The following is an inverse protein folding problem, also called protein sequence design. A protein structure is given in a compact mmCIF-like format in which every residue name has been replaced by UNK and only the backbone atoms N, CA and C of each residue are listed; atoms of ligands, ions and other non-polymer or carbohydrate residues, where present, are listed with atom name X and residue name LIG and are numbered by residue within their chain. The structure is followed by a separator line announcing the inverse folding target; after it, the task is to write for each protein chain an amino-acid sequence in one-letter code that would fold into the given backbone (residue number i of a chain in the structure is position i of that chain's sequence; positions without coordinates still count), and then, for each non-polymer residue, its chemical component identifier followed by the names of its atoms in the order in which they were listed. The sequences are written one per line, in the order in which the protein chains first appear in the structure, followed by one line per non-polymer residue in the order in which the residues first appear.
data_IF_646750709495
#
_entry.id   IF_646750709495
#
_cell.length_a   1.000
_cell.length_b   1.000
_cell.length_c   1.000
_cell.angle_alpha   90.00
_cell.angle_beta   90.00
_cell.angle_gamma   90.00
#
_symmetry.space_group_name_H-M   'P 1'
#
loop_
_entity.id
_entity.type
_entity.pdbx_description
1 polymer ?
#
# COMPACT_ATOMS: atom_id res chain seq x y z
N UNK A 1 4.13 11.00 15.29
CA UNK A 1 5.10 11.54 14.65
C UNK A 1 5.16 10.78 13.08
N UNK A 2 5.53 9.59 13.50
CA UNK A 2 5.94 8.75 11.99
C UNK A 2 4.69 8.15 11.56
N UNK A 3 3.44 7.79 12.65
CA UNK A 3 2.20 7.19 12.14
C UNK A 3 1.42 8.44 11.11
N UNK A 4 1.54 9.71 11.59
CA UNK A 4 0.97 10.71 11.15
C UNK A 4 1.37 10.93 9.53
N UNK A 5 3.67 10.80 9.50
CA UNK A 5 3.79 10.81 7.83
C UNK A 5 2.80 10.05 6.90
N UNK A 6 3.31 8.60 8.06
CA UNK A 6 3.03 7.11 7.03
C UNK A 6 1.44 7.56 6.73
N UNK A 7 0.65 7.88 7.17
CA UNK A 7 -1.09 8.74 6.94
C UNK A 7 -1.31 9.40 6.38
N UNK A 8 -0.39 10.59 5.70
CA UNK A 8 -0.13 12.06 4.95
C UNK A 8 0.27 11.03 3.65
N UNK A 9 1.05 10.25 3.49
CA UNK A 9 1.50 9.32 2.23
C UNK A 9 0.56 8.65 1.53
N UNK A 10 -0.22 7.56 3.17
CA UNK A 10 -1.29 7.00 2.25
C UNK A 10 -2.13 8.02 1.62
N UNK A 11 -3.04 8.72 2.32
CA UNK A 11 -3.94 9.98 2.27
C UNK A 11 -4.03 10.52 0.61
N UNK A 12 -2.52 10.92 -0.07
CA UNK A 12 -1.63 11.45 -0.88
C UNK A 12 -1.90 10.66 -2.40
N UNK A 13 -1.93 8.93 -1.94
CA UNK A 13 -1.88 7.81 -2.81
C UNK A 13 -3.35 7.25 -2.73
N UNK A 14 -4.21 8.18 -1.94
CA UNK A 14 -5.68 7.68 -1.65
C UNK A 14 -6.14 6.10 -1.29
N UNK A 15 -5.05 5.34 -0.31
CA UNK A 15 -5.44 4.21 0.53
C UNK A 15 -5.41 4.74 1.81
N UNK A 16 -6.23 3.56 2.90
CA UNK A 16 -6.31 3.81 4.02
C UNK A 16 -4.95 3.16 4.77
N UNK A 17 -4.79 3.74 5.90
CA UNK A 17 -3.21 3.30 6.36
C UNK A 17 -3.58 1.99 7.04
N UNK A 18 -4.65 1.64 7.73
CA UNK A 18 -5.09 0.16 8.16
C UNK A 18 -5.45 -0.75 6.71
N UNK A 19 -5.58 -0.21 5.43
CA UNK A 19 -5.84 -1.23 4.13
C UNK A 19 -4.05 -1.35 3.56
N UNK A 20 -3.38 -0.66 3.83
CA UNK A 20 -1.91 -0.12 3.67
C UNK A 20 -1.48 -1.48 4.73
N UNK A 21 -1.64 -1.79 5.60
CA UNK A 21 -0.61 -1.94 6.46
C UNK A 21 -0.58 -3.35 6.72
N UNK A 22 -2.24 -3.58 6.47
CA UNK A 22 -2.60 -4.93 6.25
C UNK A 22 -2.12 -5.85 4.51
N UNK A 23 -2.33 -5.42 3.45
CA UNK A 23 -1.99 -5.76 2.05
C UNK A 23 -0.51 -5.76 2.23
N UNK A 24 0.47 -5.21 3.11
CA UNK A 24 1.91 -5.36 3.48
C UNK A 24 2.01 -6.74 3.66
N UNK A 25 1.21 -6.29 5.23
CA UNK A 25 1.92 -8.15 6.25
C UNK A 25 1.26 -9.26 5.00
N UNK A 26 0.24 -9.04 4.36
CA UNK A 26 0.15 -9.95 3.09
C UNK A 26 0.70 -10.43 2.30
N UNK A 27 2.13 -9.31 1.74
CA UNK A 27 2.76 -9.81 0.83
C UNK A 27 4.33 -10.02 1.54
N UNK A 28 4.29 -10.28 2.98
CA UNK A 28 5.21 -10.18 3.64
C UNK A 28 6.10 -9.61 3.76
N UNK A 29 5.93 -8.18 3.92
CA UNK A 29 6.99 -7.19 3.57
C UNK A 29 6.81 -6.43 4.99
N UNK A 30 7.95 -7.01 5.54
CA UNK A 30 8.20 -6.62 7.13
C UNK A 30 9.11 -4.88 7.03
N UNK A 31 8.29 -4.26 6.98
CA UNK A 31 8.91 -2.70 6.65
C UNK A 31 8.78 -2.30 8.74
N UNK A 32 9.78 -1.70 8.79
CA UNK A 32 9.74 -0.66 10.45
C UNK A 32 9.18 0.53 9.81
N UNK A 33 8.05 1.25 10.69
CA UNK A 33 7.64 2.04 10.66
C UNK A 33 8.69 3.81 10.16
N UNK A 34 9.69 3.58 11.41
CA UNK A 34 10.92 4.41 11.02
C UNK A 34 11.14 4.51 9.02
N UNK A 35 11.70 3.62 9.01
CA UNK A 35 11.89 3.50 7.40
C UNK A 35 10.81 3.56 6.30
N UNK A 36 9.63 3.11 6.81
CA UNK A 36 8.26 3.52 6.04
C UNK A 36 7.74 4.93 6.11
N UNK A 37 8.44 5.83 7.34
CA UNK A 37 8.33 7.53 7.17
C UNK A 37 9.36 8.07 6.52
N UNK A 38 10.57 7.14 6.34
CA UNK A 38 11.51 8.39 5.99
C UNK A 38 11.39 7.77 4.30
N UNK A 39 10.84 7.34 3.69
CA UNK A 39 10.55 7.00 2.37
C UNK A 39 9.53 7.54 2.25
N UNK A 40 8.43 7.71 3.01
CA UNK A 40 7.14 8.54 2.77
C UNK A 40 7.66 10.05 2.16
N UNK A 41 8.54 10.77 2.91
CA UNK A 41 9.55 12.24 2.84
C UNK A 41 10.30 11.86 1.87
N UNK A 42 11.43 11.06 2.07
CA UNK A 42 12.56 11.31 1.13
C UNK A 42 12.54 10.64 -0.56
N UNK A 43 11.60 9.55 -0.33
CA UNK A 43 11.70 8.64 -1.59
C UNK A 43 9.99 8.60 -2.08
N UNK A 44 9.13 9.09 -3.09
CA UNK A 44 8.22 9.58 -3.29
C UNK A 44 7.83 8.32 -4.41
N UNK A 45 8.84 8.29 -5.42
CA UNK A 45 8.36 7.30 -6.11
C UNK A 45 8.71 5.36 -6.01
N UNK A 46 8.85 5.32 -4.39
CA UNK A 46 9.51 3.98 -4.36
C UNK A 46 7.90 3.75 -2.79
N UNK A 47 7.65 5.13 -2.46
CA UNK A 47 6.66 4.94 -1.44
C UNK A 47 5.05 4.43 -2.77
N UNK A 48 5.14 5.59 -3.47
CA UNK A 48 4.36 4.86 -4.75
C UNK A 48 3.89 3.75 -5.30
N UNK A 49 5.06 3.03 -5.58
CA UNK A 49 5.01 1.68 -5.81
C UNK A 49 4.83 0.86 -4.74
N UNK A 50 5.40 1.31 -3.54
CA UNK A 50 4.18 -0.06 -2.52
C UNK A 50 2.79 0.44 -2.23
N UNK A 51 2.32 1.62 -2.97
CA UNK A 51 0.92 2.15 -2.56
C UNK A 51 0.31 1.05 -3.72
N UNK A 52 0.78 1.02 -4.61
CA UNK A 52 0.19 1.05 -6.30
C UNK A 52 0.03 -1.20 -5.60
N UNK A 53 1.52 -1.66 -4.97
CA UNK A 53 1.29 -2.19 -4.90
C UNK A 53 -0.52 -2.81 -3.51
N UNK A 54 -0.31 -2.46 -2.35
CA UNK A 54 -0.93 -2.57 -1.74
C UNK A 54 -2.38 -2.17 -1.92
N UNK A 55 -2.74 -1.07 -2.66
CA UNK A 55 -4.30 -1.38 -3.80
C UNK A 55 -4.42 -2.49 -4.42
N UNK A 56 -3.24 -3.17 -5.06
CA UNK A 56 -3.73 -3.91 -5.66
C UNK A 56 -3.79 -5.63 -5.00
N UNK A 57 -3.64 -5.67 -3.98
CA UNK A 57 -3.22 -6.49 -2.54
C UNK A 57 -5.23 -6.66 -2.38
N UNK A 58 -5.18 -5.21 -2.10
CA UNK A 58 -6.38 -4.89 -0.90
C UNK A 58 -7.85 -5.43 -2.12
N UNK A 59 -7.60 -5.08 -3.28
CA UNK A 59 -8.94 -5.42 -4.40
C UNK A 59 -8.51 -7.16 -3.75
N UNK A 60 -7.68 -7.80 -4.12
CA UNK A 60 -7.55 -9.05 -4.72
C UNK A 60 -7.94 -9.94 -3.28
N UNK A 61 -8.01 -9.48 -2.22
CA UNK A 61 -8.25 -9.96 -1.23
C UNK A 61 -9.83 -9.55 -0.64
N UNK A 62 -10.52 -8.46 -1.37
CA UNK A 62 -11.64 -7.91 -1.09
C UNK A 62 -11.52 -7.14 0.48
N UNK A 63 -10.53 -6.41 0.81
CA UNK A 63 -10.82 -5.51 1.90
C UNK A 63 -11.57 -4.74 2.52
N UNK A 64 -12.39 -4.10 3.40
CA UNK A 64 -13.46 -3.64 3.64
C UNK A 64 -12.95 -1.81 2.82
N UNK A 65 -13.57 -1.67 1.98
CA UNK A 65 -13.22 0.10 1.23
C UNK A 65 -12.70 -0.04 -0.13
N UNK A 66 -12.58 -1.27 -0.54
CA UNK A 66 -11.78 -1.03 -1.65
C UNK A 66 -12.57 -1.16 -2.75
N UNK A 67 -13.76 -0.37 -2.89
CA UNK A 67 -14.45 -0.02 -4.02
C UNK A 67 -14.06 1.41 -4.37
N UNK A 68 -13.22 1.99 -3.38
CA UNK A 68 -12.22 3.51 -4.08
C UNK A 68 -11.04 3.17 -4.46
N UNK A 69 -10.64 2.15 -4.82
CA UNK A 69 -8.94 1.99 -5.56
C UNK A 69 -9.17 1.51 -6.77
N UNK A 70 -8.68 2.51 -7.45
CA UNK A 70 -8.16 1.94 -9.06
C UNK A 70 -7.39 1.12 -9.02
N UNK A 71 -7.23 -0.08 -9.94
CA UNK A 71 -5.86 -1.17 -9.74
C UNK A 71 -5.38 -0.49 -11.22
N UNK A 72 -4.17 -0.83 -10.19
CA UNK A 72 -2.84 0.24 -10.91
C UNK A 72 -2.39 -1.20 -12.10
N UNK A 73 -2.58 -0.96 -13.36
CA UNK A 73 -2.42 -1.78 -14.15
C UNK A 73 -0.62 -2.69 -14.24
N UNK A 74 0.36 -1.71 -14.26
CA UNK A 74 1.61 -2.38 -13.43
C UNK A 74 2.06 -3.17 -12.04
N UNK A 75 1.10 -3.53 -11.51
CA UNK A 75 1.21 -4.45 -10.75
C UNK A 75 1.06 -5.97 -10.33
N UNK A 76 1.37 -7.06 -10.29
CA UNK A 76 1.15 -8.53 -10.83
C UNK A 76 1.29 -8.63 -8.88
N UNK A 77 -0.02 -9.44 -8.06
CA UNK A 77 0.02 -9.93 -7.21
C UNK A 77 -0.03 -11.32 -7.66
N UNK A 78 -0.02 -12.40 -6.33
CA UNK A 78 -0.12 -13.83 -6.30
C UNK A 78 -1.98 -13.85 -6.64
N UNK A 79 -2.64 -13.77 -5.80
CA UNK A 79 -3.98 -13.41 -6.90
C UNK A 79 -4.38 -13.27 -8.32
N UNK A 80 -3.50 -12.24 -8.91
CA UNK A 80 -3.61 -12.32 -10.52
C UNK A 80 -3.09 -13.36 -11.10
N UNK A 81 -2.59 -14.07 -10.52
CA UNK A 81 -1.91 -15.50 -10.88
C UNK A 81 -2.32 -17.15 -10.92
N UNK A 82 -3.45 -16.59 -10.18
CA UNK A 82 -4.01 -18.38 -9.87
C UNK A 82 -5.38 -17.84 -10.50
N UNK A 83 -5.47 -18.39 -12.18
CA UNK A 83 -6.76 -18.62 -12.82
C UNK A 83 -7.18 -19.47 -12.19
#
# INVERSE_FOLDING_TARGET
LWNTRIRAGCEEHGIEINNFKDSLSKCDIQLNKKVLADLAIWEPNSFKALSDLAKSVSIDYNLPGTEKYDKPTNVVTRGLLKK
#
